data_IF_381024409838
#
_entry.id   IF_381024409838
#
_cell.length_a   1.000
_cell.length_b   1.000
_cell.length_c   1.000
_cell.angle_alpha   90.00
_cell.angle_beta   90.00
_cell.angle_gamma   90.00
#
_symmetry.space_group_name_H-M   'P 1'
#
loop_
_entity.id
_entity.type
_entity.pdbx_description
1 polymer ?
#
# COMPACT_ATOMS: atom_id res chain seq x y z
N UNK A 1 19.36 83.28 63.31
CA UNK A 1 20.77 83.92 62.45
C UNK A 1 20.68 83.20 60.86
N UNK A 2 20.06 83.25 60.10
CA UNK A 2 21.02 84.01 58.65
C UNK A 2 21.58 83.27 58.40
N UNK A 3 21.19 82.77 56.82
CA UNK A 3 21.04 83.44 55.61
C UNK A 3 20.68 81.97 54.71
N UNK A 4 19.84 82.50 53.88
CA UNK A 4 19.58 82.09 52.63
C UNK A 4 20.71 83.04 51.34
N UNK A 5 20.66 82.71 50.14
CA UNK A 5 19.66 82.66 49.71
C UNK A 5 20.03 81.49 48.12
N UNK A 6 19.14 81.04 47.68
CA UNK A 6 19.17 81.65 45.89
C UNK A 6 19.85 80.82 44.92
N UNK A 7 18.87 81.10 43.70
CA UNK A 7 18.63 80.04 42.85
C UNK A 7 19.93 79.43 41.74
N UNK A 8 19.94 79.11 40.34
CA UNK A 8 20.10 79.05 38.79
C UNK A 8 20.07 77.61 38.75
N UNK A 9 19.32 77.75 37.37
CA UNK A 9 19.80 77.00 35.64
C UNK A 9 18.67 75.76 35.27
N UNK A 10 17.77 76.60 34.89
CA UNK A 10 17.16 75.90 33.61
C UNK A 10 17.75 75.84 32.44
N UNK A 11 18.55 74.76 32.62
CA UNK A 11 19.06 74.17 31.15
C UNK A 11 17.97 73.47 30.16
N UNK A 12 17.51 74.16 29.11
CA UNK A 12 17.47 73.56 28.05
C UNK A 12 17.65 72.26 27.89
N UNK A 13 16.48 71.54 27.23
CA UNK A 13 17.30 70.51 26.65
C UNK A 13 16.64 70.63 25.76
N UNK A 14 17.74 70.28 24.40
CA UNK A 14 17.37 70.76 22.26
C UNK A 14 16.09 69.30 22.46
N UNK A 15 15.05 69.68 21.90
CA UNK A 15 14.01 68.82 21.88
C UNK A 15 13.83 67.94 20.41
N UNK A 16 15.28 67.92 20.16
CA UNK A 16 15.91 66.81 18.57
C UNK A 16 16.24 65.55 18.83
N UNK A 17 16.07 65.05 19.84
CA UNK A 17 16.34 63.78 20.67
C UNK A 17 15.38 62.76 21.02
N UNK A 18 14.32 62.82 20.77
CA UNK A 18 13.55 62.60 20.85
C UNK A 18 12.37 61.94 19.22
N UNK A 19 12.46 61.82 18.10
CA UNK A 19 12.61 62.01 16.96
C UNK A 19 13.20 60.32 16.11
N UNK A 20 14.26 60.12 16.95
CA UNK A 20 15.06 59.34 16.18
C UNK A 20 14.79 57.80 16.51
N UNK A 21 14.24 57.16 17.63
CA UNK A 21 13.83 55.91 18.14
C UNK A 21 12.87 55.32 18.07
N UNK A 22 11.56 56.26 17.04
CA UNK A 22 10.73 55.39 16.15
C UNK A 22 10.63 54.90 14.81
N UNK A 23 11.59 54.44 14.47
CA UNK A 23 11.74 53.66 13.11
C UNK A 23 12.73 52.81 13.16
N UNK A 24 12.53 51.41 13.83
CA UNK A 24 13.11 50.09 13.34
C UNK A 24 12.03 48.80 14.33
N UNK A 25 10.68 49.01 14.00
CA UNK A 25 10.30 47.75 14.14
C UNK A 25 9.75 47.44 12.89
N UNK A 26 11.21 46.86 12.05
CA UNK A 26 10.70 46.02 11.33
C UNK A 26 10.19 45.13 10.77
N UNK A 27 8.05 45.08 10.54
CA UNK A 27 7.84 43.87 10.61
C UNK A 27 8.70 42.49 10.22
N UNK A 28 9.13 42.17 10.64
CA UNK A 28 9.46 40.51 10.40
C UNK A 28 8.49 39.64 10.43
N UNK A 29 7.73 39.69 9.35
CA UNK A 29 6.21 38.66 9.11
C UNK A 29 6.88 37.05 8.33
N UNK A 30 7.40 36.44 9.30
CA UNK A 30 7.78 35.19 9.33
C UNK A 30 6.44 34.91 8.58
N UNK A 31 6.40 34.42 7.10
CA UNK A 31 5.99 33.93 6.18
C UNK A 31 6.24 31.81 7.21
N UNK A 32 5.14 31.83 7.86
CA UNK A 32 5.01 30.52 7.86
C UNK A 32 3.92 29.77 6.90
N UNK A 33 5.04 29.35 5.84
CA UNK A 33 4.52 28.06 4.64
C UNK A 33 4.53 27.00 5.97
N UNK A 34 2.90 26.88 5.75
CA UNK A 34 1.88 26.27 6.29
C UNK A 34 2.22 24.97 4.50
N UNK A 35 2.86 23.75 5.25
CA UNK A 35 3.69 22.77 4.33
C UNK A 35 2.11 22.02 4.45
N UNK A 36 1.22 22.50 3.43
CA UNK A 36 0.05 21.71 3.02
C UNK A 36 0.49 19.80 3.45
N UNK A 37 -0.16 19.07 4.64
CA UNK A 37 0.55 17.69 4.05
C UNK A 37 0.15 17.40 2.37
N UNK A 38 1.00 17.34 1.20
CA UNK A 38 0.91 16.65 0.13
C UNK A 38 -0.26 15.52 0.67
N UNK A 39 -1.57 14.98 -0.03
CA UNK A 39 -2.58 13.96 0.22
C UNK A 39 -1.85 13.54 -0.76
N UNK A 40 -0.43 12.39 -0.46
CA UNK A 40 -0.21 11.21 -1.38
C UNK A 40 -1.27 10.97 -1.57
N UNK A 41 -2.03 10.31 -2.51
CA UNK A 41 -3.08 10.17 -3.40
C UNK A 41 -2.56 8.35 -3.92
N UNK A 42 -3.04 7.15 -3.04
CA UNK A 42 -2.85 5.75 -3.60
C UNK A 42 -3.42 5.54 -4.63
N UNK A 43 -4.24 6.37 -5.20
CA UNK A 43 -4.57 5.94 -6.73
C UNK A 43 -3.41 6.89 -7.70
N UNK A 44 -3.17 7.69 -7.19
CA UNK A 44 -2.12 7.76 -8.50
C UNK A 44 -0.68 6.81 -7.88
N UNK A 45 -0.59 6.40 -6.87
CA UNK A 45 0.68 5.93 -6.38
C UNK A 45 0.70 4.60 -7.03
N UNK A 46 -0.79 4.10 -7.33
CA UNK A 46 -1.35 3.20 -8.15
C UNK A 46 -1.09 3.25 -9.73
N UNK A 47 -1.50 4.64 -10.59
CA UNK A 47 -1.08 4.47 -11.82
C UNK A 47 0.19 4.72 -11.86
N UNK A 48 0.91 5.69 -11.07
CA UNK A 48 2.26 5.43 -11.54
C UNK A 48 3.12 3.93 -11.11
N UNK A 49 2.70 3.12 -10.41
CA UNK A 49 3.46 1.44 -10.30
C UNK A 49 2.90 1.07 -11.44
N UNK A 50 1.58 1.29 -12.17
CA UNK A 50 1.42 0.57 -12.67
C UNK A 50 2.27 0.47 -14.29
N UNK A 51 2.27 1.69 -14.76
CA UNK A 51 2.98 2.48 -15.91
C UNK A 51 4.65 1.89 -15.63
N UNK A 52 5.48 2.43 -14.69
CA UNK A 52 6.90 2.06 -14.20
C UNK A 52 6.88 0.58 -13.93
N UNK A 53 6.56 -0.24 -13.35
CA UNK A 53 7.15 -1.14 -12.82
C UNK A 53 6.28 -2.48 -13.45
N UNK A 54 6.98 -3.37 -14.23
CA UNK A 54 6.85 -4.02 -15.38
C UNK A 54 6.96 -5.67 -14.49
N UNK A 55 7.86 -5.68 -13.68
CA UNK A 55 7.96 -6.93 -12.69
C UNK A 55 8.49 -6.38 -11.47
N UNK A 56 8.23 -7.36 -10.20
CA UNK A 56 9.10 -7.15 -9.45
C UNK A 56 9.10 -8.16 -8.77
N UNK A 57 9.90 -8.59 -7.67
CA UNK A 57 9.92 -9.61 -6.67
C UNK A 57 10.05 -9.04 -5.01
N UNK A 58 9.33 -10.09 -4.56
CA UNK A 58 9.35 -9.06 -2.69
C UNK A 58 9.57 -10.84 -1.69
N UNK A 59 9.67 -10.76 -0.45
CA UNK A 59 9.15 -11.46 0.23
C UNK A 59 7.78 -11.18 1.10
N UNK A 60 7.14 -11.84 1.89
CA UNK A 60 5.81 -11.35 1.98
C UNK A 60 5.31 -12.22 3.48
N UNK A 61 4.83 -11.63 4.39
CA UNK A 61 3.97 -12.18 5.51
C UNK A 61 2.83 -11.77 5.37
N UNK A 62 2.29 -12.89 5.36
CA UNK A 62 0.71 -12.93 5.36
C UNK A 62 -0.28 -13.24 6.67
N UNK A 63 -1.28 -12.32 7.20
CA UNK A 63 -1.45 -12.88 8.62
C UNK A 63 -3.25 -12.96 8.19
N UNK A 64 -4.03 -14.15 7.95
CA UNK A 64 -5.29 -14.28 7.51
C UNK A 64 -6.04 -14.41 8.99
N UNK A 65 -7.17 -13.47 9.16
CA UNK A 65 -7.97 -13.20 10.43
C UNK A 65 -9.31 -13.93 10.26
N UNK A 66 -9.69 -15.20 10.84
CA UNK A 66 -11.24 -15.41 10.86
C UNK A 66 -11.99 -14.72 11.71
N UNK A 67 -13.32 -14.82 10.94
CA UNK A 67 -14.36 -14.16 11.87
C UNK A 67 -14.52 -15.10 13.16
N UNK A 68 -14.99 -14.61 14.14
CA UNK A 68 -15.26 -15.47 15.59
C UNK A 68 -16.30 -16.40 15.22
N UNK A 69 -16.24 -17.20 15.62
CA UNK A 69 -17.34 -18.66 15.77
C UNK A 69 -18.11 -18.74 16.65
N UNK A 70 -19.33 -19.47 16.40
CA UNK A 70 -20.79 -19.39 17.58
C UNK A 70 -19.69 -20.37 18.34
N UNK A 71 -19.57 -19.30 20.03
CA UNK A 71 -19.01 -20.04 21.33
C UNK A 71 -17.74 -19.99 21.13
N UNK A 72 -17.27 -19.10 20.03
CA UNK A 72 -16.12 -18.52 20.41
C UNK A 72 -15.90 -17.18 20.71
N UNK A 73 -14.64 -17.15 21.53
CA UNK A 73 -14.48 -15.49 21.94
C UNK A 73 -13.23 -14.06 21.36
N UNK A 74 -12.47 -15.25 20.58
CA UNK A 74 -11.48 -14.96 20.12
C UNK A 74 -11.55 -15.01 18.96
N UNK A 75 -10.84 -14.46 17.45
CA UNK A 75 -10.98 -14.37 16.00
C UNK A 75 -9.59 -15.45 16.05
N UNK A 76 -9.69 -16.22 15.38
CA UNK A 76 -8.26 -17.41 14.81
C UNK A 76 -7.65 -16.18 13.52
N UNK A 77 -6.37 -16.48 14.11
CA UNK A 77 -5.27 -15.84 13.25
C UNK A 77 -4.20 -17.08 12.56
N UNK A 78 -4.06 -17.01 11.51
CA UNK A 78 -3.14 -17.70 10.99
C UNK A 78 -1.97 -16.85 9.84
N UNK A 79 -0.46 -17.07 10.38
CA UNK A 79 0.68 -16.48 9.52
C UNK A 79 0.98 -17.72 8.89
N UNK A 80 1.25 -16.64 7.54
CA UNK A 80 2.20 -17.53 6.60
C UNK A 80 3.47 -16.77 5.94
N UNK A 81 4.56 -16.97 5.59
CA UNK A 81 5.21 -15.91 4.93
C UNK A 81 5.90 -17.34 3.30
N UNK A 82 6.79 -16.10 2.55
CA UNK A 82 7.15 -16.71 1.14
C UNK A 82 7.52 -15.39 0.55
N UNK A 83 7.33 -16.05 -0.95
CA UNK A 83 8.35 -15.07 -1.74
C UNK A 83 6.78 -14.71 -2.86
N UNK A 84 7.40 -13.71 -3.03
CA UNK A 84 6.08 -12.98 -4.15
C UNK A 84 7.03 -12.55 -5.23
N UNK A 85 6.37 -12.52 -6.57
CA UNK A 85 7.25 -12.66 -7.63
C UNK A 85 5.99 -11.95 -9.07
N UNK A 86 6.26 -11.12 -10.07
CA UNK A 86 5.36 -11.29 -10.63
C UNK A 86 6.11 -10.00 -11.98
N UNK A 87 5.28 -10.84 -13.41
CA UNK A 87 5.70 -10.22 -14.88
C UNK A 87 4.87 -9.68 -15.54
N UNK A 88 4.12 -8.86 -16.05
CA UNK A 88 3.46 -8.24 -16.62
C UNK A 88 3.69 -8.87 -18.71
N UNK A 89 2.02 -9.02 -18.69
CA UNK A 89 1.20 -9.00 -18.67
C UNK A 89 1.08 -10.48 -17.33
N UNK A 90 0.28 -10.59 -16.65
CA UNK A 90 -0.99 -11.68 -15.96
C UNK A 90 -0.04 -12.50 -15.84
N UNK A 91 1.17 -12.66 -15.74
CA UNK A 91 2.48 -13.50 -14.72
C UNK A 91 2.32 -13.12 -13.42
N UNK A 92 2.16 -14.30 -12.19
CA UNK A 92 2.55 -13.95 -11.21
C UNK A 92 2.76 -15.25 -10.07
N UNK A 93 3.69 -14.87 -9.12
CA UNK A 93 3.77 -16.53 -8.34
C UNK A 93 3.86 -16.09 -7.14
N UNK A 94 3.59 -16.98 -5.85
CA UNK A 94 2.96 -16.83 -4.78
C UNK A 94 4.33 -18.17 -4.08
N UNK A 95 5.24 -18.34 -3.56
CA UNK A 95 5.58 -19.06 -3.25
C UNK A 95 5.56 -19.43 -1.81
N UNK A 96 4.70 -19.84 -0.78
CA UNK A 96 4.70 -20.15 0.75
C UNK A 96 5.63 -21.06 1.12
N UNK A 97 6.53 -20.86 2.04
CA UNK A 97 7.27 -21.37 2.64
C UNK A 97 6.80 -22.02 4.38
N UNK A 98 6.09 -21.11 4.95
CA UNK A 98 5.46 -21.03 6.21
C UNK A 98 4.25 -20.80 6.58
N UNK A 99 3.52 -21.95 7.55
CA UNK A 99 3.85 -23.09 8.08
C UNK A 99 3.63 -23.98 6.74
N UNK A 100 3.08 -24.45 5.84
CA UNK A 100 3.11 -25.23 5.02
C UNK A 100 3.32 -24.21 3.92
N UNK A 101 4.07 -25.72 2.89
CA UNK A 101 4.82 -25.38 1.43
C UNK A 101 3.44 -25.49 0.27
N UNK A 102 3.38 -24.11 0.23
CA UNK A 102 2.34 -23.60 -1.33
C UNK A 102 2.59 -23.35 -2.06
N UNK A 103 2.47 -23.61 -3.50
CA UNK A 103 3.04 -22.64 -5.17
C UNK A 103 1.65 -21.93 -5.55
N UNK A 104 1.79 -20.95 -5.94
CA UNK A 104 0.34 -20.25 -6.95
C UNK A 104 1.34 -19.90 -7.71
N UNK A 105 0.83 -20.33 -9.34
CA UNK A 105 1.29 -19.61 -10.43
C UNK A 105 0.09 -19.39 -11.31
N UNK A 106 0.46 -18.30 -12.02
CA UNK A 106 -0.43 -17.47 -13.45
C UNK A 106 0.25 -17.43 -14.04
N UNK A 107 0.31 -18.33 -15.61
CA UNK A 107 1.27 -18.51 -16.24
C UNK A 107 0.75 -17.29 -17.31
N UNK A 108 -0.32 -16.88 -17.51
CA UNK A 108 -0.94 -15.69 -18.08
C UNK A 108 -1.92 -16.85 -18.97
N UNK A 109 -2.84 -17.64 -19.05
CA UNK A 109 -3.60 -19.00 -18.88
C UNK A 109 -4.29 -19.81 -18.23
N UNK A 110 -3.70 -20.11 -17.43
CA UNK A 110 -3.80 -20.84 -16.20
C UNK A 110 -3.19 -20.46 -14.84
N UNK A 111 -4.12 -20.77 -13.89
CA UNK A 111 -4.01 -20.05 -12.70
C UNK A 111 -3.78 -22.23 -11.77
N UNK A 112 -2.15 -22.16 -11.42
CA UNK A 112 -2.09 -23.11 -10.59
C UNK A 112 -2.25 -22.97 -9.04
N UNK A 113 -2.52 -24.08 -8.38
CA UNK A 113 -2.07 -23.77 -6.81
C UNK A 113 -1.61 -25.22 -6.69
N UNK A 114 -0.51 -25.24 -6.13
CA UNK A 114 0.09 -26.84 -5.84
C UNK A 114 0.25 -26.50 -4.15
N UNK A 115 -0.28 -27.68 -3.74
CA UNK A 115 -0.01 -28.25 -2.23
C UNK A 115 0.94 -29.00 -1.76
N UNK A 116 2.06 -28.97 -1.35
CA UNK A 116 2.63 -29.98 -0.96
C UNK A 116 2.52 -30.92 -0.54
N UNK A 117 2.14 -30.36 0.82
CA UNK A 117 1.87 -31.67 1.51
C UNK A 117 0.24 -33.09 1.33
N UNK A 118 -0.52 -31.99 0.61
CA UNK A 118 -1.41 -33.08 -0.33
C UNK A 118 -0.62 -34.01 -1.25
N UNK A 119 0.29 -33.00 -2.32
CA UNK A 119 0.89 -33.50 -3.13
C UNK A 119 -0.80 -33.20 -4.83
N UNK A 120 -1.41 -31.87 -4.60
CA UNK A 120 -2.54 -32.20 -4.69
C UNK A 120 -2.11 -30.78 -5.79
N UNK A 121 -2.22 -30.81 -7.39
CA UNK A 121 -2.34 -29.45 -8.48
C UNK A 121 -4.03 -29.31 -8.98
N UNK A 122 -4.26 -28.12 -8.55
CA UNK A 122 -5.78 -27.62 -8.80
C UNK A 122 -5.20 -26.47 -10.24
N UNK A 123 -6.21 -26.50 -11.18
CA UNK A 123 -5.63 -25.86 -12.57
C UNK A 123 -6.57 -24.95 -12.63
N UNK A 124 -7.43 -23.89 -13.01
CA UNK A 124 -8.19 -23.01 -13.54
C UNK A 124 -7.50 -22.38 -14.86
N UNK A 125 -9.14 -22.04 -15.56
CA UNK A 125 -8.51 -21.44 -16.40
C UNK A 125 -8.04 -19.34 -15.77
N UNK A 126 -7.23 -19.33 -16.18
CA UNK A 126 -6.75 -18.04 -15.22
C UNK A 126 -7.89 -16.30 -15.60
N UNK A 127 -8.15 -16.09 -16.47
CA UNK A 127 -9.61 -15.38 -16.64
C UNK A 127 -10.57 -15.48 -15.88
N UNK A 128 -10.71 -16.88 -15.85
CA UNK A 128 -12.42 -16.70 -14.97
C UNK A 128 -12.03 -16.60 -13.49
N UNK A 129 -10.97 -16.30 -12.86
CA UNK A 129 -10.67 -15.99 -11.92
C UNK A 129 -9.51 -14.86 -11.33
N UNK A 130 -9.67 -13.89 -12.00
CA UNK A 130 -8.55 -12.92 -12.40
C UNK A 130 -9.31 -11.74 -11.74
N UNK A 131 -10.50 -11.77 -11.97
CA UNK A 131 -11.52 -10.83 -11.61
C UNK A 131 -11.84 -10.73 -10.03
N UNK A 132 -11.47 -12.13 -9.57
CA UNK A 132 -11.62 -12.33 -8.12
C UNK A 132 -10.96 -12.71 -7.21
N UNK A 133 -9.10 -12.60 -7.97
CA UNK A 133 -7.90 -12.58 -6.97
C UNK A 133 -7.20 -11.16 -7.00
N UNK A 134 -6.22 -11.01 -5.65
CA UNK A 134 -5.79 -9.39 -5.27
C UNK A 134 -4.71 -9.69 -6.25
N UNK A 135 -4.16 -10.55 -7.16
CA UNK A 135 -3.19 -10.16 -7.20
C UNK A 135 -3.24 -9.71 -8.98
N UNK A 136 -4.49 -9.89 -9.59
CA UNK A 136 -5.07 -9.41 -10.68
C UNK A 136 -4.47 -7.91 -10.50
N UNK A 137 -5.13 -7.04 -9.07
CA UNK A 137 -4.87 -5.92 -9.04
C UNK A 137 -3.23 -5.00 -9.68
N UNK A 138 -2.35 -6.48 -9.68
CA UNK A 138 -0.79 -6.05 -9.09
C UNK A 138 -0.18 -6.75 -10.57
N UNK A 139 -0.82 -7.51 -11.24
CA UNK A 139 0.14 -8.47 -12.30
C UNK A 139 -0.80 -8.25 -13.61
N UNK A 140 -1.96 -7.88 -13.40
CA UNK A 140 -3.00 -7.88 -14.91
C UNK A 140 -3.02 -7.04 -15.40
N UNK A 141 -3.39 -5.89 -14.59
CA UNK A 141 -3.49 -4.11 -15.06
C UNK A 141 -2.23 -3.91 -15.64
N UNK A 142 -2.48 -3.36 -17.19
CA UNK A 142 -0.88 -2.27 -17.34
C UNK A 142 -1.61 -0.86 -17.33
N UNK A 143 -2.86 -0.20 -16.83
CA UNK A 143 -3.42 0.97 -16.62
C UNK A 143 -4.79 0.89 -15.94
N UNK A 144 -4.90 2.04 -15.25
CA UNK A 144 -6.09 2.20 -14.54
C UNK A 144 -7.20 2.58 -15.09
N UNK A 145 -7.43 2.15 -16.16
CA UNK A 145 -8.61 2.03 -17.32
C UNK A 145 -9.24 0.80 -16.98
N UNK A 146 -8.16 0.05 -17.82
CA UNK A 146 -8.40 -1.67 -17.24
C UNK A 146 -8.98 -2.40 -16.39
N UNK A 147 -8.02 -1.79 -15.16
CA UNK A 147 -8.80 -2.19 -13.68
C UNK A 147 -9.79 -1.53 -13.36
N UNK A 148 -10.32 -0.36 -14.10
CA UNK A 148 -12.06 0.79 -13.87
C UNK A 148 -12.90 -0.18 -14.09
N UNK A 149 -12.68 -1.27 -15.50
CA UNK A 149 -13.52 -1.89 -15.82
C UNK A 149 -13.61 -2.92 -14.95
N UNK A 150 -12.95 -3.44 -14.33
CA UNK A 150 -13.23 -4.56 -13.55
C UNK A 150 -13.77 -4.36 -12.18
N UNK A 151 -13.05 -3.27 -11.21
CA UNK A 151 -12.83 -2.54 -9.87
C UNK A 151 -13.45 -1.42 -9.81
N UNK A 152 -13.98 -0.77 -8.88
CA UNK A 152 -14.60 0.45 -8.19
C UNK A 152 -13.35 0.91 -7.16
N UNK A 153 -12.52 1.93 -8.52
CA UNK A 153 -11.40 2.30 -7.13
C UNK A 153 -11.76 3.58 -6.94
N UNK A 154 -11.25 3.88 -5.26
CA UNK A 154 -11.22 4.77 -4.42
C UNK A 154 -10.35 5.01 -3.50
N UNK A 155 -9.95 6.54 -3.43
CA UNK A 155 -8.94 6.70 -2.76
C UNK A 155 -9.63 6.26 -0.84
N UNK A 156 -8.57 6.00 -0.41
CA UNK A 156 -8.55 5.57 1.00
C UNK A 156 -7.61 6.70 1.81
N UNK A 157 -8.06 6.75 3.08
CA UNK A 157 -7.55 7.86 4.39
C UNK A 157 -6.67 6.67 4.62
N UNK A 158 -5.16 7.61 4.22
CA UNK A 158 -3.82 7.58 4.94
C UNK A 158 -3.26 6.54 5.94
N UNK A 159 -3.46 5.66 6.55
CA UNK A 159 -2.86 4.92 7.70
C UNK A 159 -1.49 4.43 8.05
N UNK A 160 -1.18 4.31 9.08
CA UNK A 160 0.31 3.35 9.47
C UNK A 160 1.65 3.96 8.45
N UNK A 161 1.43 4.96 8.24
CA UNK A 161 2.70 5.80 7.14
C UNK A 161 2.45 4.72 5.80
N UNK A 162 0.96 4.31 4.95
CA UNK A 162 0.60 3.66 3.97
C UNK A 162 0.06 5.12 3.34
N UNK A 163 -0.43 4.87 2.09
CA UNK A 163 -1.05 5.46 1.33
C UNK A 163 -1.99 4.33 0.53
N UNK A 164 -3.53 4.65 0.97
CA UNK A 164 -4.35 3.49 0.84
C UNK A 164 -5.17 3.74 -1.00
N UNK A 165 -5.59 2.52 -1.53
CA UNK A 165 -6.67 2.80 -2.00
C UNK A 165 -7.34 1.45 -1.84
N UNK A 166 -8.48 1.10 -1.97
CA UNK A 166 -9.52 0.48 -1.87
C UNK A 166 -10.26 0.12 -3.48
N UNK A 167 -10.23 -0.74 -3.66
CA UNK A 167 -10.73 -1.46 -5.07
C UNK A 167 -11.99 -2.74 -4.40
N UNK A 168 -13.19 -2.04 -4.87
CA UNK A 168 -14.05 -3.65 -5.04
C UNK A 168 -14.81 -3.85 -6.10
N UNK A 169 -14.35 -5.00 -6.83
CA UNK A 169 -14.83 -5.97 -7.29
C UNK A 169 -16.25 -5.26 -8.44
N UNK A 170 -16.34 -5.30 -8.98
CA UNK A 170 -17.60 -4.69 -10.32
C UNK A 170 -18.39 -5.65 -9.92
N UNK A 171 -18.54 -7.07 -10.27
CA UNK A 171 -19.15 -8.42 -10.36
C UNK A 171 -18.99 -8.96 -8.81
N UNK A 172 -20.17 -9.10 -7.97
CA UNK A 172 -20.44 -9.23 -6.89
C UNK A 172 -20.54 -10.86 -6.27
N UNK A 173 -20.62 -11.66 -7.68
CA UNK A 173 -21.04 -13.17 -7.78
C UNK A 173 -19.64 -13.92 -6.86
N UNK A 174 -18.34 -13.24 -7.11
CA UNK A 174 -17.70 -13.57 -6.29
C UNK A 174 -17.24 -13.24 -4.58
N UNK A 175 -16.42 -14.53 -4.35
CA UNK A 175 -15.91 -14.19 -2.40
C UNK A 175 -15.24 -12.90 -2.79
N UNK A 176 -14.12 -12.33 -3.27
CA UNK A 176 -13.98 -11.06 -3.25
C UNK A 176 -14.56 -9.97 -2.50
N UNK A 177 -14.90 -9.74 -1.38
CA UNK A 177 -15.52 -8.22 -1.38
C UNK A 177 -14.55 -6.58 -1.52
N UNK A 178 -13.84 -7.15 -0.98
CA UNK A 178 -12.68 -5.50 -1.19
C UNK A 178 -11.13 -6.52 -1.10
N UNK A 179 -10.03 -5.26 -1.83
CA UNK A 179 -9.03 -5.22 -1.56
C UNK A 179 -8.10 -3.74 -1.73
N UNK A 180 -7.32 -3.71 -0.51
CA UNK A 180 -7.08 -2.40 -0.27
C UNK A 180 -5.32 -2.54 -0.78
N UNK A 181 -5.25 -1.80 -1.45
CA UNK A 181 -3.66 -1.40 -1.45
C UNK A 181 -2.72 -0.66 -1.07
N UNK A 182 -1.73 -0.78 -0.58
CA UNK A 182 -1.17 0.27 0.27
C UNK A 182 0.38 0.44 -0.08
N UNK A 183 0.66 1.64 -0.33
CA UNK A 183 1.76 2.38 -0.38
C UNK A 183 2.83 2.89 0.38
N UNK A 184 3.70 2.59 0.05
CA UNK A 184 4.76 3.69 0.83
C UNK A 184 5.94 4.51 0.02
N UNK A 185 5.75 5.34 -0.39
CA UNK A 185 6.77 6.18 -0.87
C UNK A 185 6.55 6.07 -2.36
N UNK A 186 5.74 5.53 -2.74
CA UNK A 186 5.31 4.89 -4.16
C UNK A 186 5.62 3.75 -4.38
N UNK A 187 5.92 2.48 -3.38
CA UNK A 187 6.35 1.34 -3.54
C UNK A 187 5.11 0.91 -2.96
N UNK A 188 4.55 -0.87 -3.62
CA UNK A 188 3.51 -1.13 -2.89
C UNK A 188 4.21 -1.64 -1.91
N UNK A 189 3.48 -2.28 -0.51
CA UNK A 189 4.11 -2.32 0.98
C UNK A 189 2.75 -2.95 1.45
N UNK A 190 1.78 -2.99 1.08
CA UNK A 190 1.03 -4.01 1.40
C UNK A 190 -0.32 -4.16 0.51
N UNK A 191 -1.25 -5.44 0.78
CA UNK A 191 -2.60 -5.45 0.29
C UNK A 191 -2.98 -6.23 1.66
N UNK A 192 -4.03 -5.25 1.70
CA UNK A 192 -5.06 -5.72 2.52
C UNK A 192 -7.00 -6.68 1.94
N UNK A 193 -6.98 -7.58 2.14
CA UNK A 193 -8.22 -8.07 1.44
C UNK A 193 -9.02 -8.95 2.19
N UNK A 194 -10.61 -8.47 1.65
CA UNK A 194 -11.67 -9.24 2.61
C UNK A 194 -12.58 -9.90 1.87
N UNK A 195 -13.26 -10.92 2.52
CA UNK A 195 -14.05 -11.75 1.53
C UNK A 195 -15.54 -11.57 2.24
N UNK A 196 -16.50 -12.63 1.56
CA UNK A 196 -17.62 -11.98 2.15
C UNK A 196 -18.27 -13.04 2.94
N UNK A 197 -17.03 -13.99 3.61
CA UNK A 197 -17.29 -14.71 4.84
C UNK A 197 -16.93 -14.04 6.07
N UNK A 198 -16.58 -12.60 6.10
CA UNK A 198 -16.12 -12.00 6.43
C UNK A 198 -14.23 -12.09 7.30
N UNK A 199 -13.84 -12.83 6.25
CA UNK A 199 -12.35 -13.17 6.72
C UNK A 199 -11.29 -12.14 5.94
N UNK A 200 -10.42 -11.49 6.37
CA UNK A 200 -9.15 -10.98 6.36
C UNK A 200 -8.16 -11.33 6.21
N UNK A 201 -7.21 -11.16 5.24
CA UNK A 201 -6.23 -11.34 5.04
C UNK A 201 -5.08 -10.19 4.91
N UNK A 202 -4.08 -9.51 5.54
CA UNK A 202 -2.76 -8.75 5.51
C UNK A 202 -1.43 -9.67 4.74
N UNK A 203 -1.46 -9.29 3.63
CA UNK A 203 -0.10 -9.16 3.28
C UNK A 203 0.64 -7.89 3.12
N UNK A 204 1.86 -8.03 3.95
CA UNK A 204 2.82 -7.11 4.12
C UNK A 204 4.30 -7.74 3.35
N UNK A 205 4.56 -6.72 2.63
CA UNK A 205 6.11 -6.81 1.21
C UNK A 205 7.24 -6.57 2.12
N UNK A 206 8.22 -7.45 1.94
CA UNK A 206 9.49 -6.59 2.32
C UNK A 206 10.74 -7.03 1.53
N UNK A 207 11.68 -6.25 1.65
CA UNK A 207 12.91 -6.52 0.31
C UNK A 207 12.34 -6.50 -0.98
N UNK A 208 11.18 -5.62 -1.47
CA UNK A 208 10.37 -5.20 -2.46
C UNK A 208 11.50 -4.36 -3.32
N UNK A 209 11.24 -5.29 -4.88
CA UNK A 209 12.60 -4.60 -5.69
C UNK A 209 11.84 -5.10 -6.78
N UNK A 210 11.75 -3.24 -7.17
CA UNK A 210 10.80 -3.20 -9.09
C UNK A 210 11.91 -3.57 -9.99
N UNK A 211 10.99 -3.83 -11.19
CA UNK A 211 11.44 -4.62 -12.38
C UNK A 211 12.88 -5.38 -12.21
N UNK A 212 12.59 -6.46 -11.27
CA UNK A 212 13.44 -7.36 -11.13
C UNK A 212 13.62 -8.18 -12.47
N UNK A 213 15.11 -8.58 -13.21
CA UNK A 213 15.18 -9.37 -14.18
C UNK A 213 14.85 -10.90 -13.84
N UNK A 214 13.66 -10.86 -13.96
CA UNK A 214 12.66 -12.36 -14.22
C UNK A 214 12.16 -12.46 -15.79
N UNK A 215 12.67 -13.89 -15.83
CA UNK A 215 12.32 -14.61 -16.88
C UNK A 215 10.63 -15.12 -16.98
N UNK A 216 10.16 -15.16 -18.02
CA UNK A 216 9.19 -15.80 -18.15
C UNK A 216 8.78 -17.31 -18.31
N UNK A 217 9.63 -18.33 -18.37
CA UNK A 217 10.12 -19.80 -17.45
C UNK A 217 9.91 -19.55 -16.56
N UNK A 218 9.94 -18.30 -15.24
CA UNK A 218 9.97 -18.37 -14.26
C UNK A 218 8.44 -18.68 -13.63
N UNK A 219 7.63 -18.47 -14.67
CA UNK A 219 5.81 -18.29 -14.22
C UNK A 219 5.06 -19.76 -15.08
N UNK A 220 6.29 -20.77 -15.98
CA UNK A 220 5.76 -21.61 -16.00
C UNK A 220 5.36 -22.86 -14.88
N UNK A 221 4.39 -23.74 -14.63
CA UNK A 221 4.33 -24.62 -14.10
C UNK A 221 4.32 -25.90 -14.48
N UNK A 222 4.98 -26.85 -14.04
CA UNK A 222 4.39 -28.60 -14.51
C UNK A 222 4.38 -29.40 -12.87
N UNK A 223 3.45 -29.96 -13.11
CA UNK A 223 2.76 -30.49 -11.86
C UNK A 223 4.05 -31.51 -11.47
N UNK A 224 4.15 -31.81 -10.38
CA UNK A 224 4.94 -32.45 -9.92
C UNK A 224 4.85 -34.38 -10.78
N UNK A 225 5.72 -35.12 -10.39
CA UNK A 225 5.43 -36.66 -10.78
C UNK A 225 4.31 -37.29 -10.02
N UNK A 226 3.50 -37.67 -10.07
CA UNK A 226 2.02 -38.19 -8.78
C UNK A 226 1.47 -37.25 -8.57
N UNK A 227 1.63 -36.23 -8.78
CA UNK A 227 0.82 -35.15 -7.79
C UNK A 227 -1.11 -35.66 -8.72
N UNK A 228 -1.92 -35.42 -7.61
CA UNK A 228 -3.63 -35.34 -8.12
C UNK A 228 -3.71 -33.67 -8.89
N UNK A 229 -4.21 -33.94 -10.12
CA UNK A 229 -4.45 -32.78 -10.78
C UNK A 229 -6.06 -32.58 -10.74
N UNK A 230 -6.12 -31.69 -10.38
CA UNK A 230 -7.97 -31.28 -10.45
C UNK A 230 -8.23 -30.52 -10.96
N UNK A 231 -8.88 -30.40 -11.98
CA UNK A 231 -9.75 -28.99 -13.29
C UNK A 231 -11.04 -29.20 -12.74
N UNK A 232 -11.41 -28.13 -12.20
CA UNK A 232 -12.67 -27.73 -11.94
C UNK A 232 -13.58 -27.27 -13.16
#
# INVERSE_FOLDING_TARGET
>A
MMHGPEPCGRGRVPSNMIKKLLSTVAAVTALTFAALPAQADGLKDLEQFLREVGSAQAGFTQVVTSPVRNGETVARRKTSSGRFEFLRPNRFRFEYTKPFEQTIVADGETLWLYDVDLNQVTARKQQDVLGSTPAALIAAGTDLRALSEVFELKAAPAADGLEWLEARPRNKDGQLQSVRVGFRAGQLAALEIADSLGQRSVLTFNQWQDNAPLKAERFRFQPPAGADVIRP
#
